data_IF_119865589836
#
_entry.id   IF_119865589836
#
_cell.length_a   1.000
_cell.length_b   1.000
_cell.length_c   1.000
_cell.angle_alpha   90.00
_cell.angle_beta   90.00
_cell.angle_gamma   90.00
#
_symmetry.space_group_name_H-M   'P 1'
#
loop_
_entity.id
_entity.type
_entity.pdbx_description
1 polymer ?
#
# COMPACT_ATOMS: atom_id res chain seq x y z
N UNK A 1 -2.25 -28.06 23.93
CA UNK A 1 -3.68 -27.62 23.92
C UNK A 1 -3.16 -25.49 24.48
N UNK A 2 -3.22 -24.76 23.18
CA UNK A 2 -3.53 -23.66 23.39
C UNK A 2 -3.47 -22.91 21.36
N UNK A 3 -4.18 -22.54 20.98
CA UNK A 3 -4.81 -21.52 20.22
C UNK A 3 -4.47 -22.40 19.22
N UNK A 4 -5.83 -22.84 18.43
CA UNK A 4 -6.22 -23.12 17.14
C UNK A 4 -7.60 -21.72 17.06
N UNK A 5 -7.51 -20.70 17.38
CA UNK A 5 -8.98 -20.19 16.82
C UNK A 5 -8.38 -19.72 15.24
N UNK A 6 -9.21 -20.87 14.78
CA UNK A 6 -9.75 -20.58 13.11
C UNK A 6 -10.40 -19.59 13.33
N UNK A 7 -9.92 -18.14 13.46
CA UNK A 7 -11.26 -17.01 12.86
C UNK A 7 -11.50 -16.72 11.68
N UNK A 8 -12.37 -17.74 10.80
CA UNK A 8 -13.16 -17.56 9.85
C UNK A 8 -13.44 -16.59 9.01
N UNK A 9 -12.27 -15.57 8.98
CA UNK A 9 -12.88 -14.22 8.17
C UNK A 9 -13.86 -14.51 6.81
N UNK A 10 -14.84 -13.81 6.80
CA UNK A 10 -15.57 -13.80 5.86
C UNK A 10 -15.00 -13.54 3.99
N UNK A 11 -15.59 -14.62 3.23
CA UNK A 11 -15.22 -14.83 1.95
C UNK A 11 -15.57 -13.33 0.94
N UNK A 12 -16.20 -12.51 1.33
CA UNK A 12 -16.63 -11.06 1.61
C UNK A 12 -15.48 -10.31 2.02
N UNK A 13 -15.11 -10.47 3.12
CA UNK A 13 -13.72 -9.51 3.64
C UNK A 13 -12.47 -10.01 2.94
N UNK A 14 -12.46 -11.07 2.44
CA UNK A 14 -11.04 -11.57 1.92
C UNK A 14 -10.98 -10.93 0.38
N UNK A 15 -12.36 -10.86 0.12
CA UNK A 15 -12.29 -10.84 -1.47
C UNK A 15 -12.15 -9.16 -1.71
N UNK A 16 -12.67 -8.49 -0.41
CA UNK A 16 -12.51 -6.63 -0.32
C UNK A 16 -11.30 -6.43 0.22
N UNK A 17 -10.45 -7.17 0.54
CA UNK A 17 -9.20 -7.04 1.09
C UNK A 17 -8.20 -7.07 -0.07
N UNK A 18 -8.34 -8.69 -0.59
CA UNK A 18 -7.64 -8.41 -1.84
C UNK A 18 -8.09 -7.71 -3.15
N UNK A 19 -9.00 -7.26 -3.56
CA UNK A 19 -9.36 -6.17 -4.06
C UNK A 19 -8.53 -4.36 -3.91
N UNK A 20 -8.71 -4.58 -2.47
CA UNK A 20 -8.30 -3.31 -2.38
C UNK A 20 -6.69 -3.29 -2.34
N UNK A 21 -5.65 -4.41 -2.09
CA UNK A 21 -4.48 -4.30 -2.37
C UNK A 21 -3.91 -4.35 -3.49
N UNK A 22 -5.04 -5.17 -4.53
CA UNK A 22 -4.63 -5.02 -5.89
C UNK A 22 -4.79 -3.59 -6.88
N UNK A 23 -5.95 -2.90 -6.18
CA UNK A 23 -5.79 -1.73 -6.75
C UNK A 23 -5.02 -0.05 -6.10
N UNK A 24 -4.32 -0.54 -5.15
CA UNK A 24 -3.17 0.19 -4.68
C UNK A 24 -2.39 -0.48 -5.44
N UNK A 25 -1.51 -1.53 -5.75
CA UNK A 25 -0.60 -2.10 -6.32
C UNK A 25 -0.35 -0.96 -7.84
N UNK A 26 -1.83 -1.35 -8.54
CA UNK A 26 -1.91 -1.04 -10.13
C UNK A 26 -1.90 0.52 -10.30
N UNK A 27 -2.55 1.62 -9.31
CA UNK A 27 -2.19 2.31 -8.90
C UNK A 27 -1.25 2.92 -8.55
N UNK A 28 0.13 2.65 -7.81
CA UNK A 28 1.07 2.57 -8.08
C UNK A 28 2.49 2.42 -9.29
N UNK A 29 1.55 1.54 -9.63
CA UNK A 29 2.64 1.33 -10.91
C UNK A 29 1.97 2.30 -12.18
N UNK A 30 0.71 2.72 -12.22
CA UNK A 30 0.34 4.30 -12.41
C UNK A 30 1.33 5.11 -11.94
N UNK A 31 1.24 5.59 -11.06
CA UNK A 31 2.07 6.49 -10.15
C UNK A 31 3.33 6.70 -10.77
N UNK A 32 4.26 4.99 -10.74
CA UNK A 32 5.41 4.84 -11.64
C UNK A 32 5.61 5.30 -12.95
N UNK A 33 4.54 5.12 -13.85
CA UNK A 33 4.80 5.37 -15.54
C UNK A 33 4.07 6.73 -15.07
N UNK A 34 3.58 7.68 -14.19
CA UNK A 34 3.46 8.78 -14.32
C UNK A 34 4.97 9.53 -14.41
N UNK A 35 6.03 9.25 -13.53
CA UNK A 35 7.16 9.86 -13.58
C UNK A 35 7.82 10.27 -14.81
N UNK A 36 7.90 9.35 -15.90
CA UNK A 36 7.74 9.84 -16.96
C UNK A 36 7.21 10.92 -17.93
N UNK A 37 6.46 11.27 -16.98
CA UNK A 37 5.52 12.53 -17.56
C UNK A 37 5.63 13.55 -16.32
N UNK A 38 7.06 13.61 -15.42
CA UNK A 38 7.16 14.51 -14.50
C UNK A 38 7.46 16.28 -15.18
N UNK A 39 7.94 16.54 -17.05
CA UNK A 39 9.01 17.12 -17.36
C UNK A 39 7.43 18.07 -18.01
N UNK A 40 6.30 17.25 -18.02
CA UNK A 40 4.97 17.69 -19.18
C UNK A 40 4.38 18.38 -18.32
N UNK A 41 3.09 18.98 -19.05
CA UNK A 41 1.71 19.39 -18.53
C UNK A 41 1.19 18.54 -18.15
N UNK A 42 1.48 17.10 -18.14
CA UNK A 42 0.97 15.72 -17.47
C UNK A 42 0.93 15.61 -16.28
N UNK A 43 1.73 16.26 -15.42
CA UNK A 43 2.56 15.78 -14.18
C UNK A 43 1.32 16.07 -13.00
N UNK A 44 0.30 16.95 -13.39
CA UNK A 44 -0.76 16.81 -12.31
C UNK A 44 -1.23 15.46 -12.32
N UNK A 45 -1.26 14.83 -12.91
CA UNK A 45 -1.63 13.12 -12.29
C UNK A 45 -0.59 12.81 -11.68
N UNK A 46 0.59 12.52 -11.63
CA UNK A 46 1.23 12.37 -10.04
C UNK A 46 0.52 12.37 -8.83
N UNK A 47 0.34 13.86 -8.91
CA UNK A 47 -0.64 14.36 -7.52
C UNK A 47 -1.42 13.65 -7.50
N UNK A 48 -2.57 13.30 -8.21
CA UNK A 48 -3.50 12.59 -8.06
C UNK A 48 -3.16 11.14 -7.92
N UNK A 49 -2.68 10.76 -8.60
CA UNK A 49 -2.24 9.10 -8.34
C UNK A 49 -1.52 8.87 -6.50
N UNK A 50 -0.74 9.62 -6.58
CA UNK A 50 -0.24 9.76 -4.61
C UNK A 50 -1.65 9.92 -3.90
N UNK A 51 -2.38 11.32 -4.12
CA UNK A 51 -3.89 11.13 -3.36
C UNK A 51 -4.58 10.20 -3.44
N UNK A 52 -4.87 9.15 -4.49
CA UNK A 52 -5.45 7.87 -4.07
C UNK A 52 -4.40 6.58 -3.63
N UNK A 53 -3.62 6.76 -3.41
CA UNK A 53 -2.32 5.81 -2.67
C UNK A 53 -2.93 6.69 -1.27
N UNK A 54 -2.80 7.50 -0.90
CA UNK A 54 -2.80 8.03 -0.16
C UNK A 54 -4.17 7.56 1.10
N UNK A 55 -5.16 8.09 0.10
CA UNK A 55 -6.38 7.26 0.50
C UNK A 55 -6.74 5.96 0.48
N UNK A 56 -6.25 5.26 -0.32
CA UNK A 56 -6.76 3.60 -0.76
C UNK A 56 -5.70 3.23 0.70
N UNK A 57 -4.68 3.57 1.22
CA UNK A 57 -3.95 3.61 2.23
C UNK A 57 -4.76 4.00 3.43
N UNK A 58 -5.41 4.61 3.81
CA UNK A 58 -6.29 5.07 4.76
C UNK A 58 -7.10 3.61 5.10
N UNK A 59 -8.13 3.59 3.79
CA UNK A 59 -9.30 2.45 3.60
C UNK A 59 -8.67 0.93 3.79
N UNK A 60 -7.94 0.99 3.11
CA UNK A 60 -7.26 -0.07 3.75
C UNK A 60 -6.91 -0.64 5.10
N UNK A 61 -6.27 0.39 5.99
CA UNK A 61 -5.74 0.04 7.30
C UNK A 61 -6.91 0.16 8.05
N UNK A 62 -8.18 1.09 7.66
CA UNK A 62 -9.63 1.02 8.31
C UNK A 62 -10.14 -0.11 8.14
N UNK A 63 -10.28 -0.66 7.00
CA UNK A 63 -11.13 -2.21 6.69
C UNK A 63 -9.73 -3.06 7.24
N UNK A 64 -8.61 -3.08 7.50
CA UNK A 64 -7.45 -4.08 8.61
C UNK A 64 -8.54 -4.16 9.74
N UNK A 65 -8.73 -3.07 10.61
CA UNK A 65 -9.34 -2.74 11.71
C UNK A 65 -10.27 -3.62 11.79
N UNK A 66 -11.04 -3.29 11.23
CA UNK A 66 -12.74 -3.82 11.11
C UNK A 66 -12.63 -5.45 11.04
N UNK A 67 -11.69 -5.58 9.84
CA UNK A 67 -12.02 -6.88 9.76
C UNK A 67 -11.27 -8.05 10.64
N UNK A 68 -11.78 -9.54 10.52
CA UNK A 68 -10.86 -10.40 11.70
C UNK A 68 -9.74 -10.62 11.24
N UNK A 69 -8.92 -9.95 10.58
CA UNK A 69 -7.50 -10.20 10.25
C UNK A 69 -6.54 -10.58 11.56
N UNK A 70 -5.61 -11.17 11.87
CA UNK A 70 -5.11 -11.91 12.69
C UNK A 70 -3.59 -11.55 12.20
N UNK A 71 -2.16 -11.53 13.46
CA UNK A 71 -1.39 -12.00 13.36
C UNK A 71 -0.40 -11.16 11.97
N UNK A 72 0.48 -12.58 11.30
CA UNK A 72 1.41 -11.58 10.07
C UNK A 72 0.13 -10.99 8.89
N UNK A 73 -0.78 -11.42 8.65
CA UNK A 73 -1.65 -10.83 7.97
C UNK A 73 -2.37 -9.48 8.03
N UNK A 74 -2.56 -9.19 9.25
CA UNK A 74 -2.78 -7.77 9.97
C UNK A 74 -1.45 -7.02 9.82
N UNK A 75 -0.41 -6.94 10.17
CA UNK A 75 0.85 -6.64 10.11
C UNK A 75 1.19 -6.03 8.70
N UNK A 76 1.02 -7.39 7.77
CA UNK A 76 1.52 -6.77 6.65
C UNK A 76 0.35 -5.90 5.67
N UNK A 77 -0.75 -5.73 5.96
CA UNK A 77 -1.85 -4.67 5.77
C UNK A 77 -1.63 -3.79 5.78
N UNK A 78 -1.56 -3.62 7.53
CA UNK A 78 -1.11 -2.25 8.35
C UNK A 78 0.28 -1.80 7.38
N UNK A 79 1.42 -2.43 7.31
CA UNK A 79 2.68 -1.94 6.75
C UNK A 79 2.35 -1.83 5.07
N UNK A 80 1.32 -1.99 4.24
CA UNK A 80 1.26 -1.93 3.17
C UNK A 80 0.18 -0.58 3.07
N UNK A 81 -1.00 -0.44 3.87
CA UNK A 81 -1.58 1.09 3.98
C UNK A 81 -0.49 2.25 4.61
N UNK A 82 0.38 2.11 5.70
CA UNK A 82 0.93 3.02 6.14
C UNK A 82 2.08 3.13 5.19
N UNK A 83 2.65 2.16 4.14
CA UNK A 83 4.01 2.83 3.17
C UNK A 83 3.07 3.48 2.19
N UNK A 84 1.55 3.28 1.64
CA UNK A 84 0.81 3.98 0.40
C UNK A 84 0.58 5.69 0.87
N UNK A 85 0.15 5.45 2.15
CA UNK A 85 -0.27 7.06 3.06
C UNK A 85 1.35 7.83 3.40
N UNK A 86 2.69 7.10 3.48
CA UNK A 86 3.81 7.88 3.27
C UNK A 86 4.03 8.17 2.25
N UNK A 87 4.03 7.66 1.30
CA UNK A 87 4.21 7.85 -0.39
C UNK A 87 3.74 9.65 -0.62
N UNK A 88 2.54 9.98 -0.42
CA UNK A 88 2.16 10.94 -0.77
C UNK A 88 2.81 11.89 0.14
N UNK A 89 2.92 11.97 1.14
CA UNK A 89 3.67 12.82 2.80
C UNK A 89 5.27 13.17 2.08
N UNK A 90 5.90 12.17 1.98
CA UNK A 90 7.08 12.32 1.23
C UNK A 90 7.15 12.85 -0.09
N UNK A 91 6.28 12.19 -0.69
CA UNK A 91 6.22 13.00 -2.64
C UNK A 91 5.77 14.27 -2.15
N UNK A 92 5.49 15.23 -1.14
CA UNK A 92 5.20 16.36 -1.05
C UNK A 92 6.30 17.17 -0.66
N UNK A 93 6.76 16.50 0.44
CA UNK A 93 8.20 16.92 1.34
C UNK A 93 9.18 17.34 0.25
N UNK A 94 9.34 16.05 -0.84
CA UNK A 94 10.55 15.94 -1.69
C UNK A 94 10.52 17.36 -2.87
N UNK A 95 8.98 17.57 -3.03
CA UNK A 95 8.76 18.31 -4.71
C UNK A 95 8.81 20.05 -3.63
N UNK A 96 8.64 20.43 -2.28
CA UNK A 96 8.60 21.03 -1.74
C UNK A 96 10.12 21.44 -1.09
N UNK A 97 11.40 20.98 -1.08
CA UNK A 97 12.51 20.68 -0.83
C UNK A 97 13.14 20.97 -2.49
N UNK A 98 12.53 20.08 -3.22
CA UNK A 98 13.24 20.32 -4.74
C UNK A 98 12.95 21.74 -4.87
N UNK A 99 11.74 22.51 -4.79
CA UNK A 99 11.34 23.51 -5.66
C UNK A 99 12.13 24.62 -4.17
N UNK A 100 12.46 24.76 -3.41
CA UNK A 100 13.65 25.69 -2.51
C UNK A 100 15.04 25.06 -2.38
N UNK A 101 15.09 24.31 -3.25
CA UNK A 101 16.93 24.44 -3.47
C UNK A 101 17.42 23.53 -2.55
N UNK A 102 17.10 22.60 -1.53
CA UNK A 102 18.13 21.99 -0.41
C UNK A 102 18.12 20.90 -1.19
N UNK A 103 19.11 21.15 -1.91
CA UNK A 103 19.96 19.77 -2.82
C UNK A 103 20.11 18.85 -1.53
N UNK A 104 20.84 18.95 -0.30
CA UNK A 104 21.10 17.46 0.36
C UNK A 104 19.73 17.04 1.35
N UNK A 105 18.96 18.02 1.51
CA UNK A 105 17.77 17.13 1.79
C UNK A 105 16.74 16.25 0.54
N UNK A 106 16.54 17.11 -0.27
CA UNK A 106 15.78 16.54 -1.40
C UNK A 106 16.37 15.12 -1.43
N UNK A 107 17.77 14.76 -2.00
CA UNK A 107 18.77 13.59 -1.86
C UNK A 107 18.34 12.57 -0.83
N UNK A 108 18.23 13.51 0.40
CA UNK A 108 17.50 12.13 1.77
C UNK A 108 15.95 11.80 1.33
N UNK A 109 15.31 12.44 0.86
CA UNK A 109 13.84 12.61 1.02
C UNK A 109 13.76 11.55 0.03
N UNK A 110 14.45 11.45 -1.20
CA UNK A 110 14.33 10.90 -2.56
C UNK A 110 14.64 9.08 -2.14
N UNK A 111 15.66 9.46 -1.04
CA UNK A 111 16.25 7.68 -1.10
C UNK A 111 15.13 7.25 0.29
N UNK A 112 14.44 7.75 0.87
CA UNK A 112 13.41 7.20 2.04
C UNK A 112 11.58 6.73 1.09
N UNK A 113 11.78 7.90 -0.16
CA UNK A 113 10.43 7.08 -0.94
C UNK A 113 10.81 6.01 -1.49
N UNK A 114 12.14 5.83 -2.14
CA UNK A 114 12.85 4.45 -2.07
C UNK A 114 12.35 3.45 -1.61
N UNK A 115 13.07 3.87 -0.39
CA UNK A 115 12.86 2.62 0.75
C UNK A 115 11.17 2.50 1.11
N UNK A 116 10.84 3.60 1.22
CA UNK A 116 9.25 3.09 1.29
C UNK A 116 7.93 2.95 0.22
N UNK A 117 8.97 3.16 -1.14
CA UNK A 117 8.75 1.91 -2.21
C UNK A 117 8.86 0.48 -1.75
N UNK A 118 9.91 0.14 -1.67
CA UNK A 118 10.07 -1.13 -1.14
C UNK A 118 9.51 -1.76 -0.28
N UNK A 119 9.31 -1.07 0.74
CA UNK A 119 8.39 -1.36 2.19
C UNK A 119 6.73 -1.92 1.46
N UNK A 120 6.42 -0.99 0.81
CA UNK A 120 5.09 -0.76 0.13
C UNK A 120 4.53 -2.39 -0.83
N UNK A 121 6.19 -2.64 -1.79
CA UNK A 121 5.78 -3.31 -2.71
C UNK A 121 6.22 -4.90 -1.63
N UNK A 122 6.91 -5.37 -0.91
CA UNK A 122 7.06 -6.28 0.39
C UNK A 122 5.59 -6.45 1.00
N UNK A 123 4.86 -5.34 1.62
CA UNK A 123 4.16 -5.42 2.01
C UNK A 123 2.35 -5.98 0.80
N UNK A 124 2.39 -5.46 -0.12
CA UNK A 124 1.52 -5.67 -1.00
C UNK A 124 1.48 -7.25 -1.70
N UNK A 125 2.87 -7.74 -1.72
CA UNK A 125 2.99 -9.16 -2.10
C UNK A 125 2.58 -10.14 -1.31
N UNK A 126 3.30 -9.80 0.39
CA UNK A 126 2.55 -10.95 1.27
C UNK A 126 1.76 -10.44 1.78
N UNK A 127 0.80 -9.20 1.69
CA UNK A 127 -0.84 -9.48 2.02
C UNK A 127 -1.53 -10.18 0.78
N UNK A 128 -0.94 -10.69 -0.52
CA UNK A 128 -1.82 -11.47 -1.34
C UNK A 128 -1.60 -12.61 -0.92
N UNK A 129 -0.52 -13.18 -0.73
CA UNK A 129 -0.06 -14.64 -0.76
C UNK A 129 -0.72 -15.00 0.56
N UNK A 130 -0.33 -13.94 1.62
CA UNK A 130 -1.13 -14.33 3.03
C UNK A 130 -2.98 -14.39 2.48
N UNK A 131 -3.46 -13.65 2.36
CA UNK A 131 -4.99 -13.50 1.74
C UNK A 131 -5.32 -15.14 1.07
N UNK A 132 -4.68 -15.40 0.07
CA UNK A 132 -4.87 -16.12 -0.78
C UNK A 132 -4.37 -18.12 -0.16
N UNK A 133 -3.92 -17.51 1.04
CA UNK A 133 -3.52 -18.95 1.63
C UNK A 133 -4.80 -18.80 2.66
N UNK A 134 -5.04 -18.30 3.13
CA UNK A 134 -6.50 -17.80 3.95
C UNK A 134 -7.57 -18.88 3.36
N UNK A 135 -7.88 -18.17 1.70
CA UNK A 135 -9.22 -18.77 1.24
C UNK A 135 -9.04 -19.83 0.87
N UNK A 136 -7.84 -20.27 0.62
CA UNK A 136 -7.49 -21.84 -0.01
C UNK A 136 -7.79 -23.01 1.19
N UNK A 137 -7.87 -22.47 2.49
CA UNK A 137 -7.86 -22.85 4.10
C UNK A 137 -9.39 -22.95 4.02
N UNK A 138 -10.35 -21.90 3.60
CA UNK A 138 -11.61 -21.43 3.99
C UNK A 138 -12.68 -22.25 2.86
N UNK A 139 -11.81 -22.69 1.80
CA UNK A 139 -12.72 -23.72 0.71
C UNK A 139 -13.13 -24.86 1.61
N UNK A 140 -13.97 -25.90 1.24
CA UNK A 140 -14.10 -26.94 1.22
C UNK A 140 -13.64 -27.70 0.53
N UNK A 141 -12.60 -28.78 1.42
CA UNK A 141 -12.20 -30.05 0.48
C UNK A 141 -12.78 -31.03 -0.22
N UNK A 142 -13.46 -30.47 -1.18
CA UNK A 142 -14.42 -31.19 -2.46
C UNK A 142 -13.45 -32.87 -2.27
#
# INVERSE_FOLDING_TARGET
MADETHHNMSEENLRRLTMLVAALAVIYVMTFLSGFLQDTQLNFFNYIFFSLLFIGGIVLMSTTVTSKATGKTRAFLFLTGIASTLLLIFYIGYEWFRLKGYRDLEGSIEALLYWITLLFWIGVVVSLVLIRRLKGLNSPQS
#
